data_IF_098580114051
#
_entry.id   IF_098580114051
#
_cell.length_a   1.000
_cell.length_b   1.000
_cell.length_c   1.000
_cell.angle_alpha   90.00
_cell.angle_beta   90.00
_cell.angle_gamma   90.00
#
_symmetry.space_group_name_H-M   'P 1'
#
loop_
_entity.id
_entity.type
_entity.pdbx_description
1 polymer ?
#
# COMPACT_ATOMS: atom_id res chain seq x y z
N UNK A 1 -18.12 22.28 3.70
CA UNK A 1 -16.84 21.97 3.62
C UNK A 1 -16.15 21.17 4.64
N UNK A 2 -16.33 21.30 5.94
CA UNK A 2 -15.58 20.91 6.78
C UNK A 2 -16.15 18.83 6.79
N UNK A 3 -17.21 19.05 6.45
CA UNK A 3 -17.70 17.65 7.03
C UNK A 3 -17.24 16.55 6.12
N UNK A 4 -16.32 16.86 5.00
CA UNK A 4 -15.91 16.20 4.23
C UNK A 4 -14.57 15.71 4.39
N UNK A 5 -14.01 16.71 5.21
CA UNK A 5 -12.25 16.38 5.35
C UNK A 5 -12.33 14.66 5.55
N UNK A 6 -12.62 14.47 6.74
CA UNK A 6 -12.19 13.27 7.24
C UNK A 6 -12.68 12.21 6.29
N UNK A 7 -13.39 11.98 5.49
CA UNK A 7 -13.88 11.11 4.42
C UNK A 7 -12.37 11.42 3.47
N UNK A 8 -11.99 12.07 3.14
CA UNK A 8 -11.20 12.17 2.80
C UNK A 8 -9.64 11.70 2.95
N UNK A 9 -9.44 11.78 3.98
CA UNK A 9 -8.27 11.31 5.27
C UNK A 9 -8.69 9.70 5.30
N UNK A 10 -9.78 9.56 5.27
CA UNK A 10 -9.77 7.77 5.54
C UNK A 10 -9.33 6.99 4.15
N UNK A 11 -10.10 7.44 3.31
CA UNK A 11 -9.45 7.61 1.74
C UNK A 11 -8.07 7.27 1.87
N UNK A 12 -7.62 8.56 1.72
CA UNK A 12 -6.05 8.61 1.73
C UNK A 12 -5.67 7.63 2.42
N UNK A 13 -5.65 7.47 3.77
CA UNK A 13 -4.92 6.98 4.82
C UNK A 13 -5.22 4.82 4.33
N UNK A 14 -6.78 4.69 4.19
CA UNK A 14 -7.09 3.15 3.54
C UNK A 14 -5.72 2.71 2.33
N UNK A 15 -6.10 3.61 1.21
CA UNK A 15 -5.55 3.33 0.42
C UNK A 15 -3.93 3.73 -0.07
N UNK A 16 -3.18 4.55 1.00
CA UNK A 16 -1.95 4.06 1.09
C UNK A 16 -1.23 2.83 1.67
N UNK A 17 -2.55 2.16 2.57
CA UNK A 17 -2.06 0.73 3.58
C UNK A 17 -2.06 -0.04 2.33
N UNK A 18 -3.50 0.04 1.70
CA UNK A 18 -3.63 -0.61 0.18
C UNK A 18 -2.52 -1.06 -0.52
N UNK A 19 -1.88 0.16 -0.74
CA UNK A 19 -0.82 0.10 -2.05
C UNK A 19 0.87 -0.26 -1.29
N UNK A 20 0.94 0.21 -0.10
CA UNK A 20 1.77 -0.08 0.38
C UNK A 20 2.28 -1.82 0.35
N UNK A 21 1.16 -2.48 1.04
CA UNK A 21 0.92 -3.77 1.16
C UNK A 21 1.01 -4.99 -0.21
N UNK A 22 0.41 -4.16 -1.24
CA UNK A 22 0.49 -4.46 -2.32
C UNK A 22 2.00 -4.72 -2.89
N UNK A 23 2.46 -3.36 -2.55
CA UNK A 23 3.73 -3.32 -3.00
C UNK A 23 5.00 -3.96 -2.30
N UNK A 24 4.90 -4.46 -1.06
CA UNK A 24 5.20 -5.05 -0.28
C UNK A 24 5.43 -6.64 -0.17
N UNK A 25 4.31 -6.94 0.16
CA UNK A 25 3.77 -7.98 0.47
C UNK A 25 3.27 -8.92 -0.46
N UNK A 26 2.57 -8.65 -1.36
CA UNK A 26 1.65 -9.19 -2.54
C UNK A 26 2.21 -9.80 -3.57
N UNK A 27 2.11 -10.67 -4.33
CA UNK A 27 2.88 -11.48 -5.57
C UNK A 27 1.92 -10.39 -6.95
N UNK A 28 1.00 -10.46 -6.47
CA UNK A 28 -0.40 -9.77 -7.77
C UNK A 28 -0.14 -11.17 -9.14
N UNK A 29 -1.15 -10.73 -9.79
CA UNK A 29 -1.70 -11.81 -10.94
C UNK A 29 -0.38 -11.77 -11.53
N UNK A 30 -0.25 -13.34 -11.92
CA UNK A 30 1.39 -13.28 -12.58
C UNK A 30 2.84 -13.49 -11.93
N UNK A 31 2.88 -12.84 -10.66
CA UNK A 31 3.88 -12.52 -9.92
C UNK A 31 4.95 -11.03 -10.40
N UNK A 32 4.08 -10.40 -11.24
CA UNK A 32 4.08 -9.02 -11.27
C UNK A 32 4.80 -7.91 -10.33
N UNK A 33 4.23 -8.05 -9.52
CA UNK A 33 4.77 -7.40 -8.01
C UNK A 33 6.10 -7.85 -7.57
N UNK A 34 5.88 -9.47 -8.01
CA UNK A 34 7.73 -9.80 -7.42
C UNK A 34 8.52 -9.51 -8.58
N UNK A 35 8.29 -9.04 -9.48
CA UNK A 35 9.35 -9.02 -11.07
C UNK A 35 9.66 -7.73 -10.43
N UNK A 36 8.58 -6.79 -10.11
CA UNK A 36 8.78 -5.43 -9.95
C UNK A 36 9.81 -4.97 -8.64
N UNK A 37 9.65 -5.93 -7.80
CA UNK A 37 10.66 -5.55 -6.43
C UNK A 37 11.80 -6.88 -6.55
N UNK A 38 11.71 -7.34 -7.45
CA UNK A 38 13.18 -7.37 -8.52
C UNK A 38 13.92 -6.49 -9.03
N UNK A 39 13.62 -6.32 -9.86
CA UNK A 39 13.73 -4.93 -10.77
C UNK A 39 14.07 -4.26 -10.12
N UNK A 40 13.30 -3.48 -9.32
CA UNK A 40 14.13 -2.43 -8.30
C UNK A 40 15.17 -2.53 -7.41
N UNK A 41 15.77 -3.81 -7.27
CA UNK A 41 16.96 -4.73 -6.55
C UNK A 41 16.72 -5.05 -5.26
N UNK A 42 15.42 -5.78 -5.10
CA UNK A 42 15.32 -6.43 -4.20
C UNK A 42 15.41 -8.03 -3.97
N UNK A 43 16.36 -8.40 -3.40
CA UNK A 43 16.75 -9.91 -3.30
C UNK A 43 16.02 -11.00 -2.08
N UNK A 44 16.59 -12.01 -1.98
CA UNK A 44 16.21 -13.18 -1.02
C UNK A 44 17.49 -13.80 -0.79
N UNK A 45 17.68 -14.10 0.90
CA UNK A 45 18.81 -14.42 1.15
C UNK A 45 18.21 -16.32 1.02
N UNK A 46 19.21 -16.97 1.93
CA UNK A 46 19.03 -18.45 1.81
C UNK A 46 17.54 -18.51 2.56
N UNK A 47 17.75 -18.03 3.70
CA UNK A 47 16.15 -17.95 4.59
C UNK A 47 14.90 -17.43 4.30
N UNK A 48 15.32 -16.81 2.45
CA UNK A 48 13.74 -16.49 1.95
C UNK A 48 13.35 -14.60 2.72
N UNK A 49 14.65 -14.64 3.13
CA UNK A 49 14.29 -12.98 3.68
C UNK A 49 14.53 -11.69 2.53
N UNK A 50 13.49 -11.02 2.52
CA UNK A 50 14.12 -10.17 1.48
C UNK A 50 14.83 -8.80 1.99
N UNK A 51 15.84 -8.52 1.14
CA UNK A 51 16.74 -7.70 1.37
C UNK A 51 17.25 -6.28 0.31
N UNK A 52 17.04 -5.13 0.53
CA UNK A 52 17.33 -4.22 -0.52
C UNK A 52 19.11 -4.27 -1.01
N UNK A 53 19.16 -3.96 -2.65
CA UNK A 53 20.75 -3.49 -2.92
C UNK A 53 20.96 -2.00 -2.82
N UNK A 54 20.25 -1.44 -2.56
CA UNK A 54 19.72 -0.02 -2.65
C UNK A 54 18.96 0.21 -2.20
N UNK A 55 19.05 1.99 -1.22
CA UNK A 55 17.83 2.34 -0.96
C UNK A 55 16.62 2.38 -1.12
N UNK A 56 16.12 2.60 -2.05
CA UNK A 56 15.05 2.40 -2.45
C UNK A 56 14.65 0.55 -2.78
N UNK A 57 15.13 -0.03 -2.93
CA UNK A 57 14.80 -1.61 -2.54
C UNK A 57 14.52 -2.01 -1.05
N UNK A 58 15.38 -1.23 -0.11
CA UNK A 58 15.48 -1.31 1.19
C UNK A 58 14.21 -0.66 1.84
N UNK A 59 13.72 0.44 1.24
CA UNK A 59 12.48 0.76 1.19
C UNK A 59 11.16 -0.03 0.93
N UNK A 60 11.45 -0.99 -0.09
CA UNK A 60 10.41 -2.36 -0.48
C UNK A 60 10.54 -3.42 0.30
N UNK A 61 11.70 -3.96 0.96
CA UNK A 61 11.57 -4.68 1.72
C UNK A 61 10.72 -4.65 3.52
N UNK A 62 10.13 -3.57 3.52
CA UNK A 62 9.49 -3.51 4.99
C UNK A 62 8.25 -2.33 4.68
N UNK A 63 6.59 -2.89 4.95
CA UNK A 63 5.78 -2.12 4.74
C UNK A 63 5.89 -0.73 5.80
N UNK A 64 6.37 -0.75 6.65
CA UNK A 64 6.57 0.22 7.65
C UNK A 64 7.52 1.29 7.00
N UNK A 65 8.60 0.83 6.65
CA UNK A 65 9.50 1.76 5.50
C UNK A 65 9.20 2.52 4.47
N UNK A 66 8.23 1.40 4.03
CA UNK A 66 7.39 2.23 2.54
C UNK A 66 6.57 3.06 2.84
N UNK A 67 5.42 2.83 3.91
CA UNK A 67 4.23 3.36 4.02
C UNK A 67 4.46 5.32 3.93
N UNK A 68 5.46 5.98 4.92
CA UNK A 68 5.81 6.77 4.80
C UNK A 68 5.97 7.74 3.36
N UNK A 69 6.25 7.16 2.48
CA UNK A 69 6.80 7.08 1.05
C UNK A 69 5.38 7.13 0.44
N UNK A 70 4.72 6.07 0.52
CA UNK A 70 3.34 6.01 -0.36
C UNK A 70 2.61 6.93 0.03
N UNK A 71 2.30 7.27 1.50
CA UNK A 71 1.26 7.79 1.94
C UNK A 71 1.73 9.75 1.43
N UNK A 72 2.79 10.09 1.76
CA UNK A 72 3.15 11.05 1.04
C UNK A 72 3.09 11.44 -0.43
N UNK A 73 3.14 10.29 -1.35
CA UNK A 73 3.22 10.28 -2.72
C UNK A 73 1.20 10.40 -2.85
N UNK A 74 0.23 9.49 -2.07
CA UNK A 74 -1.12 9.53 -2.08
C UNK A 74 -1.15 10.96 -2.21
N UNK A 75 -1.31 11.62 -0.69
CA UNK A 75 -0.86 13.15 -0.56
C UNK A 75 -0.78 13.90 -1.22
N UNK A 76 0.58 14.28 -2.09
CA UNK A 76 0.67 15.10 -3.24
C UNK A 76 0.11 14.84 -4.19
N UNK A 77 -0.28 13.61 -4.91
CA UNK A 77 -1.33 13.16 -5.67
C UNK A 77 -2.83 13.70 -5.63
N UNK A 78 -2.76 13.38 -4.16
CA UNK A 78 -4.64 14.37 -3.97
C UNK A 78 -4.58 15.54 -4.49
N UNK A 79 -3.31 16.75 -4.13
CA UNK A 79 -3.06 18.04 -4.00
C UNK A 79 -2.70 18.44 -5.56
N UNK A 80 -2.53 17.76 -6.54
CA UNK A 80 -2.29 17.79 -7.53
C UNK A 80 -3.71 17.81 -8.64
N UNK A 81 -4.35 16.26 -8.13
CA UNK A 81 -5.44 16.26 -9.00
C UNK A 81 -6.68 16.08 -8.13
N UNK A 82 -7.16 16.44 -7.29
CA UNK A 82 -8.12 16.60 -6.80
C UNK A 82 -9.09 15.70 -6.51
N UNK A 83 -10.22 15.81 -7.61
CA UNK A 83 -11.54 14.93 -8.05
C UNK A 83 -10.57 13.57 -8.89
N UNK A 84 -10.11 13.84 -9.70
CA UNK A 84 -8.92 11.85 -10.13
C UNK A 84 -8.55 11.58 -9.26
N UNK A 85 -7.83 11.99 -8.34
CA UNK A 85 -6.90 11.12 -7.60
C UNK A 85 -8.18 10.36 -6.44
N UNK A 86 -9.14 10.77 -5.53
CA UNK A 86 -10.49 10.11 -5.05
C UNK A 86 -11.15 9.12 -5.72
N UNK A 87 -11.09 9.43 -7.27
CA UNK A 87 -11.52 8.78 -8.24
C UNK A 87 -10.83 7.08 -8.49
N UNK A 88 -9.34 7.52 -8.39
CA UNK A 88 -8.74 6.10 -8.34
C UNK A 88 -7.76 5.55 -7.11
N UNK A 89 -8.20 6.16 -6.11
CA UNK A 89 -8.08 5.81 -4.56
C UNK A 89 -9.30 5.32 -3.61
N UNK A 90 -10.37 5.63 -4.54
CA UNK A 90 -11.91 4.30 -3.64
C UNK A 90 -11.26 3.16 -3.94
N UNK A 91 -11.11 2.77 -5.11
CA UNK A 91 -11.10 1.30 -5.33
C UNK A 91 -9.99 0.49 -4.19
N UNK A 92 -9.12 1.14 -3.41
CA UNK A 92 -8.16 0.91 -2.87
C UNK A 92 -8.73 0.71 -1.20
N UNK A 93 -8.99 2.20 -1.34
CA UNK A 93 -9.37 2.04 0.58
C UNK A 93 -10.86 1.03 0.32
N UNK A 94 -11.86 0.89 -0.33
CA UNK A 94 -12.46 -0.25 -0.14
C UNK A 94 -12.28 -1.61 -0.34
N UNK A 95 -11.25 -1.65 -0.90
CA UNK A 95 -10.37 -3.16 -1.25
C UNK A 95 -9.88 -3.17 0.78
N UNK A 96 -8.92 -2.28 1.26
CA UNK A 96 -8.93 -2.35 2.74
C UNK A 96 -9.82 -2.80 3.36
N UNK A 97 -11.04 -1.41 3.69
CA UNK A 97 -12.40 -2.08 4.32
C UNK A 97 -12.69 -3.36 4.03
N UNK A 98 -12.91 -3.95 3.26
CA UNK A 98 -13.25 -4.93 3.03
C UNK A 98 -12.30 -5.95 3.79
N UNK A 99 -11.11 -6.12 3.78
CA UNK A 99 -9.50 -6.91 4.19
C UNK A 99 -10.04 -6.96 5.73
N UNK A 100 -10.49 -5.44 6.26
CA UNK A 100 -10.19 -5.52 7.95
C UNK A 100 -11.68 -5.51 8.15
N UNK A 101 -12.65 -6.07 7.42
CA UNK A 101 -14.01 -6.34 7.89
C UNK A 101 -13.41 -8.25 7.99
N UNK A 102 -13.40 -9.01 6.94
CA UNK A 102 -12.78 -9.81 7.23
C UNK A 102 -11.82 -10.69 8.44
N UNK A 103 -10.73 -9.43 8.56
CA UNK A 103 -9.82 -9.93 9.01
C UNK A 103 -10.28 -9.50 10.83
N UNK A 104 -11.28 -8.38 11.14
CA UNK A 104 -12.04 -9.11 12.42
C UNK A 104 -12.42 -9.86 12.76
N UNK A 105 -13.35 -9.94 11.39
CA UNK A 105 -14.59 -11.43 11.79
C UNK A 105 -13.79 -12.74 11.94
N UNK A 106 -12.96 -12.73 11.04
CA UNK A 106 -12.12 -14.17 11.73
C UNK A 106 -11.45 -13.88 12.81
N UNK A 107 -10.96 -13.31 13.72
CA UNK A 107 -11.11 -13.62 15.06
C UNK A 107 -11.91 -13.74 16.05
N UNK A 108 -13.04 -13.27 15.67
CA UNK A 108 -14.17 -13.55 16.77
C UNK A 108 -14.58 -15.46 16.64
N UNK A 109 -14.48 -15.82 15.27
CA UNK A 109 -14.86 -16.97 14.88
C UNK A 109 -13.22 -18.10 15.63
N UNK A 110 -12.61 -17.69 16.20
CA UNK A 110 -11.07 -18.40 16.99
C UNK A 110 -11.60 -18.39 18.80
#
# INVERSE_FOLDING_TARGET
MLQQGWVILLVLALSTWRITSLLVNEDGPRNILVKFRYFTGVRFDEHSEPYGLNVVADALTCVWCTSPYIGLFVWIFWLVFHQLAIVVLMPFAISTAAILIESVVSKFDK
#
